data_IF_178664041151
#
_entry.id   IF_178664041151
#
_cell.length_a   1.000
_cell.length_b   1.000
_cell.length_c   1.000
_cell.angle_alpha   90.00
_cell.angle_beta   90.00
_cell.angle_gamma   90.00
#
_symmetry.space_group_name_H-M   'P 1'
#
loop_
_entity.id
_entity.type
_entity.pdbx_description
1 polymer ?
#
# COMPACT_ATOMS: atom_id res chain seq x y z
N UNK A 1 40.60 -27.45 2.71
CA UNK A 1 41.58 -26.40 2.11
C UNK A 1 40.58 -26.62 0.49
N UNK A 2 40.89 -27.90 0.47
CA UNK A 2 39.70 -28.35 -1.45
C UNK A 2 38.61 -27.72 -1.67
N UNK A 3 37.31 -27.63 -0.90
CA UNK A 3 36.47 -26.69 -0.48
C UNK A 3 36.56 -25.36 -1.16
N UNK A 4 37.73 -24.96 -0.06
CA UNK A 4 38.13 -23.32 0.10
C UNK A 4 38.52 -23.01 -2.26
N UNK A 5 39.17 -23.75 -2.17
CA UNK A 5 40.19 -24.01 -3.52
C UNK A 5 39.01 -23.95 -4.87
N UNK A 6 37.70 -24.96 -4.65
CA UNK A 6 36.75 -25.69 -5.63
C UNK A 6 35.97 -23.75 -5.82
N UNK A 7 35.60 -23.40 -4.62
CA UNK A 7 34.97 -22.08 -4.31
C UNK A 7 35.15 -20.90 -4.83
N UNK A 8 36.23 -20.72 -4.78
CA UNK A 8 37.43 -19.82 -5.56
C UNK A 8 37.33 -20.18 -6.97
N UNK A 9 37.81 -20.91 -7.16
CA UNK A 9 37.94 -21.57 -8.94
C UNK A 9 36.48 -21.69 -9.40
N UNK A 10 35.08 -21.39 -8.58
CA UNK A 10 34.08 -21.37 -9.35
C UNK A 10 33.83 -19.62 -9.29
N UNK A 11 33.91 -19.46 -8.14
CA UNK A 11 33.59 -17.39 -8.37
C UNK A 11 34.64 -17.08 -9.25
N UNK A 12 35.71 -17.22 -9.59
CA UNK A 12 36.80 -16.64 -10.82
C UNK A 12 36.23 -17.36 -12.10
N UNK A 13 35.28 -18.46 -12.63
CA UNK A 13 35.12 -19.27 -13.63
C UNK A 13 33.85 -18.54 -14.06
N UNK A 14 32.96 -18.53 -12.58
CA UNK A 14 31.35 -17.87 -13.24
C UNK A 14 31.38 -16.50 -13.23
N UNK A 15 32.31 -15.44 -13.98
CA UNK A 15 31.84 -14.30 -14.26
C UNK A 15 30.49 -13.25 -14.96
N UNK A 16 29.95 -14.74 -15.61
CA UNK A 16 28.80 -14.43 -16.20
C UNK A 16 27.82 -14.33 -14.78
N UNK A 17 28.02 -15.30 -14.16
CA UNK A 17 26.85 -16.01 -13.27
C UNK A 17 26.62 -14.79 -11.78
N UNK A 18 27.56 -14.07 -11.66
CA UNK A 18 28.08 -13.05 -10.63
C UNK A 18 26.88 -11.39 -11.65
N UNK A 19 27.51 -11.60 -12.62
CA UNK A 19 26.72 -10.56 -13.66
C UNK A 19 25.32 -10.68 -13.68
N UNK A 20 24.74 -11.97 -13.77
CA UNK A 20 23.40 -12.27 -14.07
C UNK A 20 22.77 -11.98 -12.62
N UNK A 21 23.56 -12.33 -11.42
CA UNK A 21 22.86 -12.73 -10.35
C UNK A 21 22.96 -10.10 -10.00
N UNK A 22 23.52 -10.01 -10.21
CA UNK A 22 23.56 -8.40 -10.38
C UNK A 22 22.76 -8.23 -10.85
N UNK A 23 22.18 -8.41 -11.94
CA UNK A 23 21.15 -7.95 -12.48
C UNK A 23 19.98 -8.54 -12.35
N UNK A 24 19.86 -9.13 -11.66
CA UNK A 24 19.02 -10.00 -11.03
C UNK A 24 18.35 -8.92 -9.75
N UNK A 25 19.31 -9.11 -8.90
CA UNK A 25 19.00 -8.16 -7.52
C UNK A 25 19.08 -6.50 -8.62
N UNK A 26 19.60 -5.96 -9.33
CA UNK A 26 19.26 -4.79 -9.94
C UNK A 26 17.66 -4.89 -10.33
N UNK A 27 17.32 -5.92 -11.29
CA UNK A 27 16.06 -6.16 -11.58
C UNK A 27 14.75 -6.14 -10.40
N UNK A 28 15.06 -6.86 -9.39
CA UNK A 28 14.17 -6.72 -8.76
C UNK A 28 13.93 -5.72 -7.53
N UNK A 29 15.26 -4.88 -7.91
CA UNK A 29 15.01 -3.43 -6.99
C UNK A 29 14.17 -2.50 -7.76
N UNK A 30 14.44 -2.20 -9.30
CA UNK A 30 13.60 -1.67 -10.12
C UNK A 30 12.30 -1.77 -10.10
N UNK A 31 12.12 -3.04 -10.22
CA UNK A 31 10.56 -3.46 -10.18
C UNK A 31 9.59 -3.75 -8.53
N UNK A 32 10.50 -3.36 -7.73
CA UNK A 32 9.73 -3.68 -6.29
C UNK A 32 8.18 -2.67 -6.36
N UNK A 33 8.82 -1.29 -7.03
CA UNK A 33 7.13 -0.54 -6.51
C UNK A 33 6.27 -0.75 -7.70
N UNK A 34 6.69 -1.13 -8.85
CA UNK A 34 5.67 -1.86 -9.77
C UNK A 34 5.12 -3.08 -9.34
N UNK A 35 5.67 -3.80 -8.81
CA UNK A 35 5.07 -5.18 -8.18
C UNK A 35 3.89 -4.93 -6.96
N UNK A 36 4.65 -3.52 -5.96
CA UNK A 36 3.47 -3.36 -4.95
C UNK A 36 2.78 -2.94 -5.58
N UNK A 37 3.06 -1.65 -6.43
CA UNK A 37 1.95 -1.09 -6.78
C UNK A 37 0.41 -1.84 -7.50
N UNK A 38 1.12 -2.77 -8.08
CA UNK A 38 0.19 -3.59 -8.68
C UNK A 38 -0.64 -4.81 -7.87
N UNK A 39 0.05 -5.03 -6.37
CA UNK A 39 -0.59 -6.17 -5.71
C UNK A 39 -1.77 -5.32 -4.92
N UNK A 40 -1.42 -4.08 -4.48
CA UNK A 40 -1.86 -3.77 -3.90
C UNK A 40 -3.71 -2.58 -4.65
N UNK A 41 -3.40 -2.35 -5.80
CA UNK A 41 -4.55 -2.06 -6.86
C UNK A 41 -5.22 -3.36 -7.04
N UNK A 42 -4.84 -4.41 -7.36
CA UNK A 42 -5.25 -5.56 -7.54
C UNK A 42 -6.46 -6.24 -6.09
N UNK A 43 -6.19 -5.89 -5.15
CA UNK A 43 -6.69 -5.55 -4.24
C UNK A 43 -7.87 -5.21 -3.88
N UNK A 44 -7.21 -3.73 -4.42
CA UNK A 44 -8.87 -2.52 -4.29
C UNK A 44 -9.80 -3.02 -5.26
N UNK A 45 -9.31 -3.34 -6.07
CA UNK A 45 -10.49 -3.84 -7.74
C UNK A 45 -11.29 -4.94 -6.83
N UNK A 46 -10.31 -5.96 -6.52
CA UNK A 46 -10.88 -7.16 -5.92
C UNK A 46 -12.18 -6.94 -4.51
N UNK A 47 -11.63 -5.58 -3.98
CA UNK A 47 -12.69 -5.27 -2.91
C UNK A 47 -13.59 -4.38 -3.13
N UNK A 48 -13.74 -3.95 -4.49
CA UNK A 48 -15.02 -3.52 -5.09
C UNK A 48 -15.44 -4.13 -6.07
N UNK A 49 -15.12 -5.56 -6.63
CA UNK A 49 -15.54 -6.36 -7.27
C UNK A 49 -16.56 -6.76 -6.74
N UNK A 50 -15.89 -7.25 -5.04
CA UNK A 50 -16.98 -8.33 -4.23
C UNK A 50 -17.80 -7.42 -3.46
N UNK A 51 -17.81 -6.18 -3.42
CA UNK A 51 -18.69 -5.63 -2.92
C UNK A 51 -18.04 -5.04 -1.09
N UNK A 52 -17.03 -5.51 -0.78
CA UNK A 52 -16.59 -5.51 0.43
C UNK A 52 -15.81 -4.62 0.68
N UNK A 53 -16.47 -4.25 2.07
CA UNK A 53 -15.68 -2.24 2.20
C UNK A 53 -14.10 -2.64 3.09
N UNK A 54 -13.89 -3.39 3.22
CA UNK A 54 -12.55 -3.34 4.16
C UNK A 54 -12.14 -5.28 3.94
N UNK A 55 -10.68 -5.31 4.01
CA UNK A 55 -9.78 -6.36 4.13
C UNK A 55 -9.16 -6.20 4.86
N UNK A 56 -8.72 -7.43 5.68
CA UNK A 56 -7.56 -7.84 6.62
C UNK A 56 -6.00 -8.58 5.34
N UNK A 57 -5.11 -7.57 4.65
CA UNK A 57 -4.03 -8.12 3.78
C UNK A 57 -2.88 -8.17 4.77
N UNK A 58 -3.00 -9.59 5.07
CA UNK A 58 -1.65 -10.40 6.02
C UNK A 58 -0.23 -10.31 5.13
N UNK A 59 -0.37 -10.95 3.78
CA UNK A 59 0.45 -10.37 2.73
C UNK A 59 1.58 -9.43 2.41
N UNK A 60 0.46 -7.79 3.11
CA UNK A 60 0.88 -6.72 2.47
C UNK A 60 1.46 -5.83 4.25
N UNK A 61 2.32 -6.03 4.25
CA UNK A 61 3.09 -5.04 5.73
C UNK A 61 2.54 -3.67 5.05
N UNK A 62 2.42 -3.10 6.02
CA UNK A 62 1.65 -1.49 6.21
C UNK A 62 2.71 -0.52 5.83
N UNK A 63 4.04 -0.69 5.84
CA UNK A 63 4.91 0.32 5.29
C UNK A 63 5.52 0.17 3.75
N UNK A 64 4.68 -0.85 2.93
CA UNK A 64 4.66 -0.99 1.36
C UNK A 64 3.34 -0.16 1.08
N UNK A 65 2.30 -0.21 2.29
CA UNK A 65 0.67 0.04 1.89
C UNK A 65 0.82 1.89 2.17
N UNK A 66 1.75 2.02 3.28
CA UNK A 66 1.80 3.41 3.66
C UNK A 66 2.92 3.99 2.52
N UNK A 67 3.43 4.04 2.08
CA UNK A 67 4.15 4.65 0.66
C UNK A 67 3.59 4.41 -0.53
N UNK A 68 2.70 3.75 -0.95
CA UNK A 68 2.00 3.74 -2.03
C UNK A 68 0.21 4.69 -1.60
N UNK A 69 0.03 5.08 -0.43
CA UNK A 69 -0.50 5.84 0.10
C UNK A 69 -0.14 7.14 -0.22
N UNK A 70 1.08 7.52 -0.05
CA UNK A 70 1.73 8.90 0.06
C UNK A 70 1.69 9.34 -1.87
N UNK A 71 2.21 8.22 -2.90
CA UNK A 71 2.01 8.53 -3.73
C UNK A 71 0.68 8.51 -4.95
N UNK A 72 -0.17 8.39 -4.21
CA UNK A 72 -1.46 8.76 -4.27
C UNK A 72 -2.02 9.55 -3.61
N UNK A 73 -1.08 11.04 -2.93
CA UNK A 73 -1.66 11.86 -2.24
C UNK A 73 -2.27 12.09 -0.88
N UNK A 74 -1.94 11.03 -0.07
CA UNK A 74 -2.19 10.54 1.46
C UNK A 74 -0.86 11.65 2.36
N UNK A 75 -1.80 12.67 2.91
CA UNK A 75 -0.77 13.23 3.65
C UNK A 75 0.12 12.74 4.34
N UNK A 76 1.09 12.77 4.90
CA UNK A 76 2.04 12.54 5.52
C UNK A 76 3.00 13.11 6.68
N UNK A 77 2.84 12.54 7.85
CA UNK A 77 3.69 13.72 8.58
C UNK A 77 4.93 13.97 8.67
N UNK A 78 5.58 14.67 9.04
CA UNK A 78 6.86 15.40 8.59
C UNK A 78 7.98 14.13 9.58
N UNK A 79 7.63 13.49 10.39
CA UNK A 79 8.47 12.52 11.34
C UNK A 79 8.07 11.19 10.97
N UNK A 80 9.38 10.36 10.78
CA UNK A 80 9.04 8.66 10.95
C UNK A 80 8.85 8.10 12.05
N UNK A 81 7.76 7.21 11.70
CA UNK A 81 6.78 6.60 12.63
C UNK A 81 5.81 7.42 13.57
N UNK A 82 5.19 8.41 12.94
CA UNK A 82 4.26 9.01 13.25
C UNK A 82 3.03 8.22 13.30
N UNK A 83 2.28 8.07 15.34
CA UNK A 83 1.00 7.39 14.92
C UNK A 83 0.24 8.35 14.03
N UNK A 84 -0.07 9.18 13.51
CA UNK A 84 -1.23 10.17 12.65
C UNK A 84 -0.83 9.59 11.69
N UNK A 85 0.06 8.60 10.56
CA UNK A 85 0.92 8.06 9.95
C UNK A 85 0.36 6.31 9.91
N UNK A 86 -0.27 6.35 11.38
CA UNK A 86 -0.92 4.78 11.53
C UNK A 86 -2.12 4.68 10.58
N UNK A 87 -2.78 5.52 10.23
CA UNK A 87 -4.22 5.47 9.45
C UNK A 87 -3.97 6.84 7.82
N UNK A 88 -3.56 6.29 6.56
CA UNK A 88 -3.66 6.63 5.51
C UNK A 88 -4.91 6.88 4.43
N UNK A 89 -5.34 8.35 4.61
CA UNK A 89 -6.78 8.12 3.51
C UNK A 89 -6.50 8.75 2.58
N UNK A 90 -6.82 8.00 0.85
CA UNK A 90 -6.02 8.86 0.17
C UNK A 90 -8.16 8.90 -1.16
N UNK A 91 -7.62 9.52 -2.63
CA UNK A 91 -9.05 9.50 -3.08
C UNK A 91 -8.24 8.14 -4.22
N UNK A 92 -8.98 7.68 -4.84
CA UNK A 92 -8.65 6.98 -6.48
C UNK A 92 -9.72 7.13 -7.28
N UNK A 93 -9.90 7.26 -8.70
CA UNK A 93 -10.95 7.17 -9.77
C UNK A 93 -10.87 5.50 -10.44
N UNK A 94 -11.44 4.67 -10.40
CA UNK A 94 -11.25 3.62 -10.57
C UNK A 94 -12.86 3.63 -11.32
N UNK A 95 -13.08 2.61 -12.74
CA UNK A 95 -13.50 2.80 -13.83
C UNK A 95 -15.00 4.18 -13.88
N UNK A 96 -14.15 5.29 -13.90
CA UNK A 96 -14.87 6.58 -13.92
C UNK A 96 -15.87 6.95 -12.21
N UNK A 97 -15.06 5.84 -11.63
CA UNK A 97 -16.19 6.29 -9.86
C UNK A 97 -15.19 6.68 -8.84
N UNK A 98 -15.27 7.88 -8.23
CA UNK A 98 -14.90 8.09 -7.37
C UNK A 98 -14.73 7.40 -5.91
N UNK A 99 -13.67 6.29 -5.49
CA UNK A 99 -13.56 6.02 -3.73
C UNK A 99 -12.61 6.54 -3.13
N UNK A 100 -13.02 6.55 -1.67
CA UNK A 100 -11.98 6.67 -0.66
C UNK A 100 -11.39 5.74 -0.08
N UNK A 101 -10.01 5.34 -0.31
CA UNK A 101 -9.04 4.05 0.27
C UNK A 101 -8.47 4.97 1.52
N UNK A 102 -8.60 4.04 2.49
CA UNK A 102 -8.08 4.02 3.84
C UNK A 102 -7.16 2.67 3.90
N UNK A 103 -5.92 3.17 4.64
CA UNK A 103 -4.99 2.23 4.54
C UNK A 103 -4.40 2.36 6.29
N UNK A 104 -4.66 1.33 7.18
CA UNK A 104 -4.46 1.46 8.41
C UNK A 104 -3.25 0.22 8.38
N UNK A 105 -2.76 0.51 9.87
CA UNK A 105 -1.88 -0.65 10.57
C UNK A 105 -2.42 -1.47 10.66
N UNK A 106 -2.84 -2.64 11.01
CA UNK A 106 -3.39 -3.76 12.06
C UNK A 106 -2.33 -4.80 12.38
N UNK A 107 -2.45 -4.51 13.61
CA UNK A 107 -1.79 -6.11 14.75
C UNK A 107 -0.04 -5.29 14.41
N UNK A 108 0.98 -6.89 14.14
CA UNK A 108 2.15 -6.48 13.95
C UNK A 108 2.56 -6.09 12.54
N UNK A 109 2.01 -5.44 11.76
CA UNK A 109 2.18 -4.44 10.69
C UNK A 109 1.67 -5.33 9.62
N UNK A 110 0.71 -5.86 9.85
CA UNK A 110 -0.51 -5.89 8.79
C UNK A 110 -1.06 -5.13 8.11
N UNK A 111 -1.71 -5.27 6.78
CA UNK A 111 -2.31 -3.71 6.41
C UNK A 111 -3.99 -4.08 6.80
N UNK A 112 -4.56 -3.59 7.30
CA UNK A 112 -6.10 -3.35 6.75
C UNK A 112 -6.52 -1.97 6.01
N UNK A 113 -6.64 -2.62 4.92
CA UNK A 113 -7.53 -1.69 3.76
C UNK A 113 -8.78 -1.16 3.37
N UNK A 114 -9.67 -0.18 3.35
CA UNK A 114 -10.68 0.20 3.49
C UNK A 114 -11.04 0.64 2.69
N UNK A 115 -12.23 0.48 1.60
CA UNK A 115 -12.28 1.10 0.09
C UNK A 115 -13.58 1.36 -0.13
N UNK A 116 -14.36 2.78 0.22
CA UNK A 116 -15.55 3.64 0.12
C UNK A 116 -15.56 3.95 -0.99
N UNK A 117 -17.35 3.88 -1.54
CA UNK A 117 -17.37 5.37 -2.49
C UNK A 117 -17.39 6.64 -1.82
N UNK A 118 -17.23 7.37 -2.26
CA UNK A 118 -16.88 8.45 -1.63
C UNK A 118 -18.13 9.52 -1.01
N UNK A 119 -18.98 9.11 -1.85
CA UNK A 119 -20.69 9.20 -1.39
C UNK A 119 -21.17 8.27 -0.02
N UNK A 120 -20.53 7.51 0.09
CA UNK A 120 -21.01 6.42 1.07
C UNK A 120 -19.83 7.02 2.31
N UNK A 121 -18.34 7.41 1.97
CA UNK A 121 -17.65 7.98 3.26
C UNK A 121 -17.94 8.93 4.05
N UNK A 122 -18.57 10.18 2.99
CA UNK A 122 -19.19 11.65 3.36
C UNK A 122 -20.40 10.59 4.10
N UNK A 123 -21.33 10.24 3.44
CA UNK A 123 -22.39 9.75 4.92
C UNK A 123 -22.14 9.17 6.14
N UNK A 124 -21.00 8.12 6.26
CA UNK A 124 -20.58 7.71 7.35
C UNK A 124 -19.85 8.93 8.52
N UNK A 125 -19.56 9.70 8.02
CA UNK A 125 -19.04 10.95 8.31
C UNK A 125 -19.54 11.80 9.06
N UNK A 126 -20.94 11.90 8.60
CA UNK A 126 -22.34 12.66 8.79
C UNK A 126 -22.96 11.88 9.88
N UNK A 127 -23.01 10.46 9.31
CA UNK A 127 -24.01 9.98 10.63
C UNK A 127 -22.74 9.82 11.88
N UNK A 128 -21.37 9.62 11.94
CA UNK A 128 -20.73 9.44 13.31
C UNK A 128 -20.69 10.90 13.89
N UNK A 129 -20.42 11.87 13.30
CA UNK A 129 -20.85 13.43 13.74
C UNK A 129 -22.00 13.98 14.17
N UNK A 130 -22.80 13.29 14.18
CA UNK A 130 -24.54 13.89 14.44
C UNK A 130 -25.05 14.90 13.43
N UNK A 131 -26.41 14.33 12.87
CA UNK A 131 -26.86 14.94 11.95
C UNK A 131 -27.26 16.69 12.67
N UNK A 132 -27.00 16.40 13.33
CA UNK A 132 -27.03 17.99 14.27
C UNK A 132 -25.75 18.62 13.96
N UNK A 133 -24.48 18.63 14.15
CA UNK A 133 -23.33 18.93 13.91
C UNK A 133 -23.79 20.27 12.97
N UNK A 134 -23.03 21.40 13.75
CA UNK A 134 -23.04 22.67 12.25
C UNK A 134 -21.71 22.04 11.13
N UNK A 135 -20.68 21.06 11.52
CA UNK A 135 -20.39 19.92 10.40
C UNK A 135 -20.93 19.72 9.45
N UNK A 136 -21.58 18.93 9.39
CA UNK A 136 -22.77 17.77 8.96
C UNK A 136 -23.61 18.96 7.70
N UNK A 137 -23.86 20.08 8.39
CA UNK A 137 -24.68 20.97 7.53
C UNK A 137 -23.63 21.89 6.46
N UNK A 138 -22.65 22.36 7.02
CA UNK A 138 -21.02 22.67 6.08
C UNK A 138 -21.14 21.41 4.77
N UNK A 139 -21.02 20.17 5.37
CA UNK A 139 -20.80 19.39 4.23
C UNK A 139 -21.81 19.04 3.63
N UNK A 140 -22.94 19.22 3.55
CA UNK A 140 -24.36 18.98 2.69
C UNK A 140 -24.84 20.45 1.63
N UNK A 141 -23.73 21.30 1.75
CA UNK A 141 -23.46 22.59 0.83
C UNK A 141 -22.76 22.14 -0.53
#
# INVERSE_FOLDING_TARGET
>A
MLVVIALIIISIFFPPGWFALAAYVVYLVLTKEKRRNRVIMFEIQRLIASGQEVAILKHLYYEAAKSFAAEHGASMSRYKNDPEDDCLIFGMVVGGKEYSVCVQRWMKDETMLTVKTKSKAKEDLINSLGKDSFLAEMLNK
#
